data_IF_981533666552
#
_entry.id   IF_981533666552
#
_cell.length_a   1.000
_cell.length_b   1.000
_cell.length_c   1.000
_cell.angle_alpha   90.00
_cell.angle_beta   90.00
_cell.angle_gamma   90.00
#
_symmetry.space_group_name_H-M   'P 1'
#
loop_
_entity.id
_entity.type
_entity.pdbx_description
1 polymer ?
#
# COMPACT_ATOMS: atom_id res chain seq x y z
N UNK A 1 -8.20 5.31 12.73
CA UNK A 1 -9.63 5.33 11.62
C UNK A 1 -10.23 4.16 11.79
N UNK A 2 -11.60 3.89 12.39
CA UNK A 2 -12.21 2.87 12.36
C UNK A 2 -12.87 2.65 11.06
N UNK A 3 -12.24 1.95 10.25
CA UNK A 3 -12.94 1.24 8.93
C UNK A 3 -13.42 -0.43 8.97
N UNK A 4 -14.38 -0.42 9.90
CA UNK A 4 -15.60 -0.91 9.96
C UNK A 4 -16.71 -1.26 9.80
N UNK A 5 -17.03 -1.46 8.60
CA UNK A 5 -18.47 -1.39 7.50
C UNK A 5 -18.33 -0.57 6.67
N UNK A 6 -17.42 0.24 5.74
CA UNK A 6 -17.68 0.63 4.50
C UNK A 6 -17.01 -0.13 3.33
N UNK A 7 -18.11 0.10 2.30
CA UNK A 7 -17.50 -0.36 0.75
C UNK A 7 -16.52 0.40 0.53
N UNK A 8 -15.19 -0.15 -0.19
CA UNK A 8 -14.26 0.98 -0.17
C UNK A 8 -14.18 0.56 -1.82
N UNK A 9 -14.09 1.48 -2.76
CA UNK A 9 -13.23 1.19 -4.28
C UNK A 9 -12.06 0.99 -4.12
N UNK A 10 -11.67 0.47 -5.16
CA UNK A 10 -10.18 -0.23 -5.67
C UNK A 10 -9.36 0.89 -5.07
N UNK A 11 -9.83 2.21 -5.49
CA UNK A 11 -8.33 3.26 -4.95
C UNK A 11 -8.56 3.25 -3.45
N UNK A 12 -9.47 3.39 -2.96
CA UNK A 12 -9.54 3.68 -1.09
C UNK A 12 -8.90 2.45 -0.26
N UNK A 13 -9.04 1.07 -1.18
CA UNK A 13 -8.41 0.41 -0.73
C UNK A 13 -6.96 0.27 -0.84
N UNK A 14 -5.81 1.26 -1.98
CA UNK A 14 -5.30 0.74 -2.23
C UNK A 14 -4.35 2.43 -1.01
N UNK A 15 -5.44 3.10 -1.13
CA UNK A 15 -5.12 4.64 -0.33
C UNK A 15 -4.45 4.13 1.31
N UNK A 16 -5.37 3.39 2.01
CA UNK A 16 -5.94 2.24 3.14
C UNK A 16 -5.01 1.55 3.65
N UNK A 17 -4.06 1.04 2.51
CA UNK A 17 -2.60 0.00 2.21
C UNK A 17 -1.59 1.24 1.98
N UNK A 18 -1.42 1.97 1.22
CA UNK A 18 -0.32 3.26 1.88
C UNK A 18 -0.34 3.54 2.92
N UNK A 19 -1.06 3.58 3.39
CA UNK A 19 -1.26 4.02 5.15
C UNK A 19 -0.70 3.25 6.02
N UNK A 20 -0.90 2.05 6.28
CA UNK A 20 -0.74 1.54 6.86
C UNK A 20 0.84 1.00 6.64
N UNK A 21 1.28 0.59 5.41
CA UNK A 21 2.92 0.17 5.08
C UNK A 21 3.73 1.68 5.88
N UNK A 22 3.46 3.15 5.60
CA UNK A 22 3.83 4.19 6.37
C UNK A 22 4.13 3.81 7.81
N UNK A 23 3.23 3.70 8.51
CA UNK A 23 2.37 3.50 9.91
C UNK A 23 3.60 2.27 10.44
N UNK A 24 3.71 1.62 9.42
CA UNK A 24 4.42 -0.46 9.62
C UNK A 24 6.31 0.22 9.49
N UNK A 25 5.98 1.29 8.53
CA UNK A 25 7.35 1.19 8.11
C UNK A 25 8.28 -0.26 7.34
N UNK A 26 6.84 -0.69 6.58
CA UNK A 26 7.68 -2.00 6.13
C UNK A 26 6.34 -2.04 4.73
N UNK A 27 6.85 -3.12 3.77
CA UNK A 27 6.02 -3.47 2.77
C UNK A 27 5.42 -4.77 3.21
N UNK A 28 4.08 -4.61 2.36
CA UNK A 28 2.88 -5.86 2.27
C UNK A 28 3.02 -6.68 0.92
N UNK A 29 2.84 -7.67 0.86
CA UNK A 29 2.54 -8.52 -0.15
C UNK A 29 0.91 -9.28 -0.24
N UNK A 30 0.55 -9.44 -1.48
CA UNK A 30 -1.34 -9.41 -2.25
C UNK A 30 -0.99 -11.10 -2.09
N UNK A 31 -2.19 -11.66 -2.25
CA UNK A 31 -2.45 -12.94 -2.40
C UNK A 31 -3.68 -13.11 -2.64
N UNK A 32 -4.24 -13.41 -3.85
CA UNK A 32 -5.54 -13.59 -4.33
C UNK A 32 -6.03 -14.88 -4.27
N UNK A 33 -7.26 -15.39 -3.49
CA UNK A 33 -8.26 -16.31 -3.29
C UNK A 33 -9.48 -16.38 -4.25
N UNK A 34 -9.19 -16.63 -5.60
CA UNK A 34 -10.01 -16.45 -6.39
C UNK A 34 -11.60 -17.30 -5.83
N UNK A 35 -11.22 -18.45 -5.34
CA UNK A 35 -12.17 -19.24 -4.93
C UNK A 35 -13.61 -18.66 -3.92
N UNK A 36 -12.84 -17.88 -3.15
CA UNK A 36 -13.72 -16.95 -1.61
C UNK A 36 -13.73 -15.70 -1.92
N UNK A 37 -13.89 -15.03 -3.50
CA UNK A 37 -13.68 -13.83 -3.47
C UNK A 37 -13.04 -13.18 -2.21
N UNK A 38 -11.69 -13.26 -2.37
CA UNK A 38 -10.93 -12.96 -1.28
C UNK A 38 -9.75 -12.60 -1.68
N UNK A 39 -9.01 -11.46 -0.67
CA UNK A 39 -7.92 -10.82 -1.21
C UNK A 39 -7.14 -10.90 0.20
N UNK A 40 -5.84 -11.36 0.43
CA UNK A 40 -5.14 -11.35 1.52
C UNK A 40 -4.24 -11.07 1.29
N UNK A 41 -3.86 -10.00 2.56
CA UNK A 41 -3.03 -9.10 2.45
C UNK A 41 -2.22 -9.07 3.48
N UNK A 42 -0.74 -9.16 3.34
CA UNK A 42 0.24 -10.06 4.55
C UNK A 42 1.49 -8.97 4.44
N UNK A 43 1.98 -8.56 6.01
CA UNK A 43 3.25 -7.95 5.57
C UNK A 43 4.34 -9.15 5.43
N UNK A 44 5.22 -8.22 4.43
CA UNK A 44 6.21 -9.10 3.91
C UNK A 44 7.11 -9.76 5.13
N UNK A 45 7.46 -8.98 6.30
CA UNK A 45 8.25 -9.93 7.55
C UNK A 45 7.63 -11.47 7.66
N UNK A 46 9.02 -12.22 7.39
CA UNK A 46 8.82 -13.63 7.73
C UNK A 46 8.13 -13.71 8.74
N UNK A 47 6.75 -14.69 9.18
CA UNK A 47 6.42 -14.59 10.39
C UNK A 47 5.51 -13.95 10.92
N UNK A 48 5.14 -12.67 10.81
CA UNK A 48 4.31 -11.64 10.54
C UNK A 48 2.87 -11.69 10.94
N UNK A 49 2.22 -11.63 12.09
CA UNK A 49 0.74 -11.77 11.85
C UNK A 49 -0.01 -10.98 11.53
N UNK A 50 0.47 -9.67 11.05
CA UNK A 50 -0.27 -8.80 10.42
C UNK A 50 -0.76 -8.69 9.32
N UNK A 51 -2.17 -8.71 8.82
CA UNK A 51 -2.74 -9.63 7.77
C UNK A 51 -3.86 -8.53 7.92
N UNK A 52 -4.41 -8.28 6.01
CA UNK A 52 -5.78 -7.58 5.98
C UNK A 52 -6.39 -8.64 5.51
N UNK A 53 -7.90 -9.27 5.90
CA UNK A 53 -8.90 -9.98 4.81
C UNK A 53 -9.62 -9.25 4.22
N UNK A 54 -9.90 -9.38 2.90
CA UNK A 54 -10.31 -8.30 1.93
C UNK A 54 -11.17 -8.99 1.56
N UNK A 55 -13.08 -8.91 0.96
CA UNK A 55 -13.97 -9.31 0.61
C UNK A 55 -13.54 -8.49 -0.82
N UNK A 56 -13.88 -9.25 -1.69
CA UNK A 56 -14.20 -8.54 -3.29
C UNK A 56 -15.41 -8.66 -3.67
N UNK A 57 -16.23 -7.88 -3.55
CA UNK A 57 -17.95 -7.23 -4.27
C UNK A 57 -17.83 -7.26 -5.45
N UNK A 58 -19.10 -7.03 -6.06
CA UNK A 58 -19.20 -6.45 -7.66
C UNK A 58 -18.60 -5.18 -7.66
N UNK A 59 -18.79 -4.34 -8.75
CA UNK A 59 -18.52 -3.40 -9.56
C UNK A 59 -17.48 -2.82 -8.88
N UNK A 60 -16.49 -3.73 -8.60
CA UNK A 60 -14.96 -3.12 -8.03
C UNK A 60 -15.59 -2.68 -6.73
N UNK A 61 -15.88 -3.02 -6.03
CA UNK A 61 -16.35 -3.15 -4.46
C UNK A 61 -15.54 -3.90 -3.43
N UNK A 62 -15.19 -3.62 -2.55
CA UNK A 62 -14.39 -4.27 -1.74
C UNK A 62 -14.45 -3.89 -0.25
N UNK A 63 -14.36 -5.05 0.93
CA UNK A 63 -14.60 -4.28 1.63
C UNK A 63 -13.75 -5.46 2.62
N UNK A 64 -13.06 -4.45 3.87
CA UNK A 64 -12.06 -4.85 4.96
C UNK A 64 -13.05 -5.76 5.83
N UNK A 65 -13.06 -7.18 5.60
CA UNK A 65 -13.56 -8.02 6.55
C UNK A 65 -12.48 -8.30 7.98
N UNK A 66 -11.25 -8.04 7.99
CA UNK A 66 -10.65 -8.04 8.87
C UNK A 66 -9.49 -7.39 8.96
N UNK A 67 -9.01 -7.00 10.01
CA UNK A 67 -8.02 -6.20 9.87
C UNK A 67 -6.77 -6.58 11.36
N UNK A 68 -5.68 -7.41 11.17
CA UNK A 68 -5.08 -7.81 12.05
C UNK A 68 -3.64 -6.76 12.38
N UNK A 69 -3.40 -5.44 13.02
CA UNK A 69 -2.81 -4.68 12.94
C UNK A 69 -1.60 -4.79 13.74
N UNK A 70 -1.32 -5.57 14.05
CA UNK A 70 -0.33 -6.30 15.40
C UNK A 70 1.07 -6.89 14.29
N UNK A 71 2.12 -6.44 14.37
CA UNK A 71 3.86 -6.84 13.81
C UNK A 71 4.37 -6.94 15.28
N UNK A 72 5.27 -8.01 14.98
CA UNK A 72 6.36 -8.50 15.55
C UNK A 72 7.80 -8.12 15.14
N UNK A 73 7.86 -7.34 14.71
CA UNK A 73 8.95 -7.03 14.09
C UNK A 73 9.00 -5.14 14.39
N UNK A 74 10.52 -4.65 14.14
CA UNK A 74 10.69 -3.21 14.29
C UNK A 74 10.83 -2.96 12.55
N UNK A 75 10.65 -1.70 12.73
CA UNK A 75 11.55 -0.88 11.17
C UNK A 75 12.38 -0.84 11.34
N UNK A 76 13.22 -0.54 10.21
CA UNK A 76 13.02 -1.04 8.18
C UNK A 76 13.17 -2.65 8.11
N UNK A 77 12.55 -2.79 7.34
CA UNK A 77 12.98 -4.19 6.65
C UNK A 77 14.16 -3.93 6.09
N UNK A 78 14.99 -5.25 6.38
CA UNK A 78 16.46 -5.54 6.19
C UNK A 78 17.00 -5.11 4.82
N UNK A 79 16.36 -5.50 3.60
CA UNK A 79 16.81 -5.18 2.18
C UNK A 79 16.58 -3.72 1.99
N UNK A 80 17.15 -3.31 2.08
CA UNK A 80 17.72 -1.62 1.47
C UNK A 80 17.87 -1.21 0.08
N UNK A 81 17.38 -2.35 -0.79
CA UNK A 81 17.29 -2.03 -2.63
C UNK A 81 16.29 -0.89 -2.28
N UNK A 82 16.64 0.15 -3.33
CA UNK A 82 16.05 1.22 -3.73
C UNK A 82 14.94 1.44 -4.28
N UNK A 83 14.20 -0.22 -4.43
CA UNK A 83 13.07 -0.22 -5.42
C UNK A 83 12.05 0.33 -4.29
N UNK A 84 10.60 0.31 -5.01
CA UNK A 84 9.48 0.91 -4.85
C UNK A 84 9.22 -0.54 -4.45
N UNK A 85 9.10 -0.93 -3.35
CA UNK A 85 8.89 -2.57 -2.95
C UNK A 85 7.52 -2.60 -2.40
N UNK A 86 6.67 -1.67 -1.88
CA UNK A 86 5.22 -1.62 -1.47
C UNK A 86 4.59 -1.91 -2.63
N UNK A 87 3.94 -2.84 -2.29
CA UNK A 87 2.32 -3.32 -3.56
C UNK A 87 1.41 -2.58 -3.61
N UNK A 88 0.73 -1.76 -2.62
CA UNK A 88 -0.27 -0.65 -2.45
C UNK A 88 0.12 0.75 -3.66
N UNK A 89 1.85 1.08 -3.03
CA UNK A 89 2.02 2.18 -3.96
C UNK A 89 2.28 2.26 -5.04
N UNK A 90 2.58 1.08 -5.47
CA UNK A 90 3.26 0.61 -7.19
C UNK A 90 1.59 0.54 -7.76
N UNK A 91 0.64 -0.21 -7.18
CA UNK A 91 -0.97 -0.01 -7.77
C UNK A 91 -1.72 1.04 -7.74
N UNK A 92 -1.65 2.14 -6.76
CA UNK A 92 -2.03 3.37 -6.86
C UNK A 92 -1.29 4.03 -7.70
N UNK A 93 -0.37 4.21 -8.13
CA UNK A 93 0.15 4.64 -8.96
C UNK A 93 -0.24 4.40 -10.66
N UNK A 94 0.00 2.89 -10.64
CA UNK A 94 -0.29 2.09 -12.15
C UNK A 94 -1.48 2.78 -12.07
N UNK A 95 -2.86 2.77 -11.14
CA UNK A 95 -4.18 2.72 -11.67
C UNK A 95 -4.76 4.36 -11.57
N UNK A 96 -4.45 5.04 -10.49
CA UNK A 96 -4.63 6.92 -10.89
C UNK A 96 -4.14 7.18 -12.04
N UNK A 97 -2.85 7.02 -12.53
CA UNK A 97 -2.03 7.61 -13.81
C UNK A 97 -1.93 6.60 -14.65
N UNK A 98 -3.02 7.15 -15.82
CA UNK A 98 -2.89 6.10 -16.98
C UNK A 98 -1.28 6.89 -17.75
N UNK A 99 -1.11 5.96 -18.53
CA UNK A 99 0.07 6.20 -19.20
C UNK A 99 0.58 7.23 -19.64
N UNK A 100 1.39 7.63 -19.98
CA UNK A 100 1.97 8.88 -20.39
C UNK A 100 2.01 10.53 -19.58
N UNK A 101 1.76 9.78 -17.92
CA UNK A 101 2.11 11.30 -17.45
C UNK A 101 3.40 11.57 -17.16
N UNK A 102 3.83 12.55 -16.55
CA UNK A 102 5.10 12.85 -15.86
C UNK A 102 5.00 11.96 -14.41
N UNK A 103 6.42 10.96 -14.08
CA UNK A 103 6.64 10.37 -12.89
C UNK A 103 6.65 11.11 -11.87
N UNK A 104 7.35 11.79 -11.84
CA UNK A 104 7.89 13.01 -10.85
C UNK A 104 6.60 13.84 -10.06
N UNK A 105 5.59 14.77 -11.35
CA UNK A 105 4.56 15.07 -10.76
C UNK A 105 3.40 14.36 -10.62
N UNK A 106 3.21 13.39 -10.56
CA UNK A 106 2.57 12.07 -10.31
C UNK A 106 2.60 11.83 -9.09
N UNK A 107 4.09 11.54 -8.34
CA UNK A 107 4.51 11.16 -7.15
C UNK A 107 4.11 12.15 -6.12
N UNK A 108 4.52 13.41 -6.99
CA UNK A 108 4.45 14.62 -5.62
C UNK A 108 2.66 14.49 -5.39
N UNK A 109 1.64 14.72 -6.31
CA UNK A 109 0.17 14.48 -6.16
C UNK A 109 0.06 13.11 -5.36
N UNK A 110 0.80 12.16 -5.37
CA UNK A 110 0.25 11.05 -4.53
C UNK A 110 0.59 11.41 -3.09
N UNK A 111 1.95 11.97 -2.72
CA UNK A 111 2.52 12.29 -1.41
C UNK A 111 1.45 13.27 -0.84
N UNK A 112 0.69 14.22 -1.29
CA UNK A 112 -0.31 14.71 -1.40
C UNK A 112 -1.72 14.42 -0.67
N UNK A 113 -2.42 13.33 -1.85
CA UNK A 113 -3.33 13.05 -1.52
C UNK A 113 -3.61 11.23 -0.29
N UNK A 114 -2.16 11.71 0.24
CA UNK A 114 -2.38 10.19 0.77
C UNK A 114 -1.57 10.90 2.19
N UNK A 115 -1.19 11.79 2.24
CA UNK A 115 -0.90 12.97 3.04
C UNK A 115 0.35 12.27 3.85
N UNK A 116 1.13 11.70 3.21
CA UNK A 116 2.64 11.55 3.50
C UNK A 116 3.58 12.81 3.75
N UNK A 117 4.25 13.20 4.53
CA UNK A 117 5.30 14.26 5.11
C UNK A 117 6.31 14.48 3.82
N UNK A 118 6.28 15.29 3.22
CA UNK A 118 6.92 15.45 2.03
C UNK A 118 7.61 17.46 2.44
N UNK A 119 7.93 17.28 3.60
CA UNK A 119 8.57 18.37 3.85
C UNK A 119 9.87 19.00 3.63
N UNK A 120 10.39 20.06 2.94
CA UNK A 120 11.50 19.98 1.91
C UNK A 120 12.52 19.72 1.28
N UNK A 121 10.98 18.90 0.53
CA UNK A 121 11.70 18.28 -0.80
C UNK A 121 11.66 16.73 -0.64
N UNK A 122 11.76 16.38 0.50
CA UNK A 122 12.53 14.54 0.90
C UNK A 122 11.18 13.72 0.40
N UNK A 123 11.54 13.17 -0.20
CA UNK A 123 10.82 11.54 -0.30
C UNK A 123 11.29 10.94 0.22
N UNK A 124 10.34 10.15 1.28
CA UNK A 124 11.07 8.86 2.49
C UNK A 124 11.45 7.83 1.72
N UNK A 125 12.74 7.25 2.66
CA UNK A 125 13.43 6.21 1.12
C UNK A 125 13.13 5.11 0.69
N UNK A 126 11.63 4.40 1.55
CA UNK A 126 10.66 3.35 1.14
C UNK A 126 9.94 3.98 -0.48
N UNK A 127 9.86 5.27 -0.42
CA UNK A 127 9.18 5.61 -1.76
C UNK A 127 10.30 6.06 -3.16
N UNK A 128 11.56 6.80 -2.72
CA UNK A 128 13.20 7.24 -3.60
C UNK A 128 13.24 6.01 -4.87
N UNK A 129 12.80 6.61 -5.78
CA UNK A 129 12.99 5.26 -6.79
C UNK A 129 14.85 5.97 -7.07
N UNK A 130 15.17 4.12 -7.54
CA UNK A 130 16.63 4.65 -7.22
C UNK A 130 17.31 5.06 -8.75
N UNK A 131 17.99 6.33 -8.48
CA UNK A 131 18.73 6.96 -9.28
C UNK A 131 19.19 6.44 -10.99
N UNK A 132 19.62 5.00 -10.76
CA UNK A 132 20.02 4.10 -11.93
C UNK A 132 19.15 4.35 -13.02
N UNK A 133 19.25 5.52 -14.16
CA UNK A 133 18.65 5.53 -15.35
C UNK A 133 19.56 4.26 -15.88
#
# INVERSE_FOLDING_TARGET
MQIQDHELTYIELLKYGVQQEIQAGCSYSYKTRKERNQIQINCKWPNCPCRFLVDTLPDDKYHIRKCINTHNHSAPFPNKSQQITSYFYRSYLTRYFESNQDRVYTQLRCFKDLNIPFDSGIIPEMFQQSTDA
#
